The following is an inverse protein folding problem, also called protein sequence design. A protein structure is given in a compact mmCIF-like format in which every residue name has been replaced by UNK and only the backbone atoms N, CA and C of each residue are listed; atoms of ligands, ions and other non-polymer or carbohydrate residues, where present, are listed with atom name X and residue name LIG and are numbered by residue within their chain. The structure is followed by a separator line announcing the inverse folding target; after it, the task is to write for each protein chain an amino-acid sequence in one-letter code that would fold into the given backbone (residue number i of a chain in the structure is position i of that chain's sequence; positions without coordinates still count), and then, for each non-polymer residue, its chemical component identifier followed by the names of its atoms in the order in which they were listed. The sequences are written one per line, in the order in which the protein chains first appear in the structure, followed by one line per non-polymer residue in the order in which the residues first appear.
data_IF_271815438365
#
_entry.id   IF_271815438365
#
_cell.length_a   1.000
_cell.length_b   1.000
_cell.length_c   1.000
_cell.angle_alpha   90.00
_cell.angle_beta   90.00
_cell.angle_gamma   90.00
#
_symmetry.space_group_name_H-M   'P 1'
#
loop_
_entity.id
_entity.type
_entity.pdbx_description
1 polymer ?
#
# COMPACT_ATOMS: atom_id res chain seq x y z
N UNK A 1 -11.48 15.25 -23.30
CA UNK A 1 -12.25 13.73 -23.42
C UNK A 1 -10.83 13.27 -22.86
N UNK A 2 -10.59 12.97 -21.71
CA UNK A 2 -9.80 13.04 -20.94
C UNK A 2 -9.99 12.25 -19.18
N UNK A 3 -9.43 10.84 -19.16
CA UNK A 3 -9.85 10.44 -17.39
C UNK A 3 -8.91 10.68 -16.84
N UNK A 4 -7.97 11.50 -16.99
CA UNK A 4 -7.15 11.75 -15.84
C UNK A 4 -6.71 10.72 -15.14
N UNK A 5 -6.65 10.61 -13.77
CA UNK A 5 -5.77 9.60 -12.90
C UNK A 5 -7.38 9.23 -12.74
N UNK A 6 -8.17 8.73 -13.30
CA UNK A 6 -9.30 7.81 -12.31
C UNK A 6 -8.77 6.43 -12.30
N UNK A 7 -8.16 5.67 -13.41
CA UNK A 7 -8.05 4.38 -13.33
C UNK A 7 -6.47 4.32 -11.99
N UNK A 8 -5.78 4.97 -11.68
CA UNK A 8 -5.12 5.31 -10.53
C UNK A 8 -6.10 4.97 -9.13
N UNK A 9 -7.29 5.56 -8.76
CA UNK A 9 -7.98 5.20 -7.80
C UNK A 9 -8.28 3.69 -8.16
N UNK A 10 -8.47 2.82 -8.81
CA UNK A 10 -9.14 1.35 -9.50
C UNK A 10 -7.74 0.85 -9.02
N UNK A 11 -7.02 0.69 -9.36
CA UNK A 11 -5.62 0.12 -8.78
C UNK A 11 -5.48 0.41 -7.31
N UNK A 12 -5.20 1.53 -6.78
CA UNK A 12 -5.25 1.29 -5.03
C UNK A 12 -6.40 0.72 -4.71
N UNK A 13 -7.64 0.42 -4.95
CA UNK A 13 -8.37 0.06 -4.41
C UNK A 13 -8.46 -1.35 -4.42
N UNK A 14 -8.22 -2.11 -5.66
CA UNK A 14 -7.85 -3.61 -5.68
C UNK A 14 -6.90 -4.05 -4.93
N UNK A 15 -5.56 -3.44 -4.25
CA UNK A 15 -4.74 -3.60 -3.37
C UNK A 15 -5.00 -3.38 -2.05
N UNK A 16 -5.98 -2.17 -1.62
CA UNK A 16 -6.35 -2.10 -0.49
C UNK A 16 -7.48 -3.49 -0.61
N UNK A 17 -8.18 -4.00 -0.91
CA UNK A 17 -9.01 -5.12 -1.19
C UNK A 17 -8.77 -6.55 -0.58
N UNK A 18 -7.27 -6.89 -1.23
CA UNK A 18 -6.17 -8.02 -1.51
C UNK A 18 -5.52 -7.78 -0.01
N UNK A 19 -5.58 -6.96 0.76
CA UNK A 19 -4.84 -6.53 2.24
C UNK A 19 -5.93 -7.11 3.27
N UNK A 20 -7.26 -6.72 2.62
CA UNK A 20 -8.28 -7.45 3.81
C UNK A 20 -8.16 -8.98 3.84
N UNK A 21 -7.71 -9.64 2.95
CA UNK A 21 -7.49 -10.76 2.44
C UNK A 21 -6.26 -11.10 3.38
N UNK A 22 -5.38 -10.47 3.00
CA UNK A 22 -3.78 -10.99 3.95
C UNK A 22 -4.45 -10.29 5.17
N UNK A 23 -4.83 -9.98 5.71
CA UNK A 23 -5.34 -9.27 7.46
C UNK A 23 -5.57 -10.47 7.87
N UNK A 24 -5.94 -11.96 7.47
CA UNK A 24 -6.16 -12.63 8.40
C UNK A 24 -4.92 -13.16 9.37
N UNK A 25 -4.93 -13.50 10.69
CA UNK A 25 -3.89 -13.83 11.27
C UNK A 25 -3.25 -15.08 10.70
N UNK A 26 -2.05 -15.31 10.61
CA UNK A 26 -1.65 -16.92 10.55
C UNK A 26 -1.47 -17.84 11.41
N UNK A 27 -1.31 -16.77 12.74
CA UNK A 27 -0.78 -17.47 13.80
C UNK A 27 -2.00 -18.07 14.17
N UNK A 28 -2.72 -18.05 13.60
CA UNK A 28 -4.33 -18.72 14.33
C UNK A 28 -4.79 -19.79 14.17
N UNK A 29 -3.41 -20.99 13.20
CA UNK A 29 -3.27 -21.95 12.59
C UNK A 29 -2.11 -22.37 13.17
N UNK A 30 -2.62 -23.64 13.57
CA UNK A 30 -1.58 -25.09 13.87
C UNK A 30 -1.48 -25.90 13.42
N UNK A 31 -0.83 -26.60 12.80
CA UNK A 31 -0.42 -28.14 11.91
C UNK A 31 0.26 -28.96 13.20
N UNK A 32 -0.01 -29.59 13.48
CA UNK A 32 0.99 -30.68 14.22
C UNK A 32 1.88 -31.47 13.31
N UNK A 33 3.40 -31.53 13.96
CA UNK A 33 4.27 -32.15 13.07
C UNK A 33 4.85 -33.14 13.65
N UNK A 34 6.35 -33.72 13.27
CA UNK A 34 6.94 -34.61 13.87
C UNK A 34 6.42 -35.66 14.36
N UNK A 35 5.27 -36.19 14.27
CA UNK A 35 4.09 -37.23 14.89
C UNK A 35 3.65 -36.96 16.42
N UNK A 36 2.95 -35.62 15.91
CA UNK A 36 2.77 -34.73 17.75
C UNK A 36 3.99 -34.41 19.07
N UNK A 37 4.86 -34.22 18.65
CA UNK A 37 6.34 -33.74 19.23
C UNK A 37 5.92 -32.11 18.84
N UNK A 38 6.13 -32.19 18.09
CA UNK A 38 5.60 -30.21 17.95
C UNK A 38 4.43 -30.23 17.43
N UNK A 39 3.02 -30.23 18.57
CA UNK A 39 1.66 -30.49 18.65
C UNK A 39 1.48 -28.28 18.41
N UNK A 40 1.77 -27.51 18.55
CA UNK A 40 2.13 -26.53 18.37
C UNK A 40 3.22 -25.72 17.60
N UNK A 41 2.57 -24.97 16.25
CA UNK A 41 3.02 -24.46 15.66
C UNK A 41 2.59 -22.89 15.43
N UNK A 42 3.53 -21.87 15.59
CA UNK A 42 3.11 -20.64 15.01
C UNK A 42 2.63 -19.99 13.62
N UNK A 43 3.10 -20.75 12.72
CA UNK A 43 2.98 -20.26 11.66
C UNK A 43 3.40 -19.29 10.86
N UNK A 44 5.12 -18.49 11.89
CA UNK A 44 5.45 -17.20 11.52
C UNK A 44 6.32 -17.09 10.77
N UNK A 45 6.47 -18.05 10.05
CA UNK A 45 7.20 -17.57 8.20
C UNK A 45 6.00 -17.38 7.34
N UNK A 46 4.60 -17.70 7.69
CA UNK A 46 3.80 -16.84 6.74
C UNK A 46 3.07 -15.88 7.18
N UNK A 47 3.14 -15.57 8.70
CA UNK A 47 2.57 -14.38 8.81
C UNK A 47 3.21 -13.09 7.98
N UNK A 48 5.17 -13.65 8.20
CA UNK A 48 5.96 -12.49 7.73
C UNK A 48 6.03 -12.72 6.24
N UNK A 49 5.67 -13.49 5.46
CA UNK A 49 5.54 -13.43 4.33
C UNK A 49 4.43 -12.30 3.50
N UNK A 50 2.46 -13.04 4.53
CA UNK A 50 1.50 -12.14 5.02
C UNK A 50 1.96 -10.62 4.83
N UNK A 51 2.57 -10.15 5.74
CA UNK A 51 3.21 -8.63 5.76
C UNK A 51 4.08 -8.19 4.84
N UNK A 52 5.00 -8.79 4.54
CA UNK A 52 6.03 -8.14 3.61
C UNK A 52 4.89 -7.76 1.94
N UNK A 53 3.97 -8.79 1.76
CA UNK A 53 2.79 -7.84 0.59
C UNK A 53 2.24 -7.07 0.91
N UNK A 54 1.60 -6.63 2.04
CA UNK A 54 0.51 -5.87 2.82
C UNK A 54 1.52 -4.34 2.55
N UNK A 55 2.72 -4.41 3.11
CA UNK A 55 3.97 -3.51 3.28
C UNK A 55 3.73 -2.86 1.54
N UNK A 56 3.98 -3.60 0.81
CA UNK A 56 4.52 -3.23 -0.85
C UNK A 56 3.01 -2.91 -1.05
N UNK A 57 2.22 -3.22 -1.08
CA UNK A 57 0.88 -2.90 -1.62
C UNK A 57 0.36 -1.52 -0.81
N UNK A 58 0.49 -1.16 0.43
CA UNK A 58 0.77 -0.13 1.12
C UNK A 58 1.15 1.18 0.33
N UNK A 59 2.66 0.75 0.87
CA UNK A 59 3.65 1.71 -0.38
C UNK A 59 2.98 2.18 -1.61
N UNK A 60 2.92 1.06 -2.70
CA UNK A 60 1.81 1.48 -4.10
C UNK A 60 0.42 2.45 -3.80
N UNK A 61 -0.23 1.83 -2.47
CA UNK A 61 -1.46 3.04 -2.41
C UNK A 61 -1.11 4.32 -1.66
N UNK A 62 -0.22 5.02 -1.00
CA UNK A 62 0.64 5.98 -0.63
C UNK A 62 1.05 6.85 -1.88
N UNK A 63 1.76 5.84 -2.22
CA UNK A 63 2.45 6.36 -3.82
C UNK A 63 1.22 6.89 -4.84
N UNK A 64 0.24 6.09 -4.64
CA UNK A 64 -1.16 6.96 -5.86
C UNK A 64 -1.64 7.74 -5.09
N UNK A 65 -2.09 8.34 -3.56
CA UNK A 65 -2.39 8.97 -3.08
C UNK A 65 -1.68 10.29 -3.38
N UNK A 66 -0.31 10.37 -2.91
CA UNK A 66 0.90 11.29 -3.49
C UNK A 66 0.86 12.09 -4.60
N UNK A 67 0.97 10.67 -5.86
CA UNK A 67 0.36 11.70 -7.29
C UNK A 67 -0.49 12.41 -7.54
N UNK A 68 -1.80 11.98 -6.85
CA UNK A 68 -2.99 12.94 -6.78
C UNK A 68 -2.98 14.00 -6.20
N UNK A 69 -2.74 13.99 -4.99
CA UNK A 69 -2.18 14.98 -4.78
C UNK A 69 -1.39 16.06 -5.09
N UNK A 70 -0.47 15.66 -5.49
CA UNK A 70 0.76 16.64 -6.17
C UNK A 70 -0.16 16.81 -7.64
N UNK A 71 -1.22 16.47 -8.27
CA UNK A 71 -1.78 17.28 -9.40
C UNK A 71 -2.40 17.78 -9.38
N UNK A 72 -3.15 17.45 -7.80
CA UNK A 72 -4.07 18.10 -7.05
C UNK A 72 -3.71 20.03 -7.12
N UNK A 73 -2.45 20.05 -6.24
CA UNK A 73 -1.82 21.37 -5.71
C UNK A 73 -1.57 22.16 -7.11
N UNK A 74 -1.57 21.64 -8.35
CA UNK A 74 -1.18 22.38 -9.41
C UNK A 74 -2.81 23.65 -10.18
N UNK A 75 -3.46 23.34 -9.46
CA UNK A 75 -5.43 23.55 -9.53
C UNK A 75 -5.79 24.43 -8.38
N UNK A 76 -4.86 24.65 -7.36
CA UNK A 76 -5.00 25.45 -6.27
C UNK A 76 -4.52 26.93 -6.30
N UNK A 77 -5.08 27.90 -6.18
CA UNK A 77 -4.60 28.96 -5.69
C UNK A 77 -4.00 29.60 -4.18
N UNK A 78 -4.54 28.76 -2.96
CA UNK A 78 -3.85 28.97 -1.69
C UNK A 78 -2.16 28.17 -1.83
N UNK A 79 -2.08 28.94 -0.13
CA UNK A 79 -0.36 28.48 -0.29
C UNK A 79 -0.01 26.95 0.46
N UNK A 80 0.13 26.15 -0.20
CA UNK A 80 0.97 24.93 0.11
C UNK A 80 1.80 25.13 1.82
N UNK A 81 1.93 23.78 2.37
CA UNK A 81 2.77 24.01 3.42
C UNK A 81 4.26 23.23 2.71
N UNK A 82 5.25 23.78 3.29
CA UNK A 82 6.58 23.77 3.11
C UNK A 82 7.06 22.11 2.80
N UNK A 83 6.50 21.29 3.55
CA UNK A 83 6.34 20.00 3.36
C UNK A 83 5.76 19.36 2.68
N UNK A 84 4.84 20.03 2.18
CA UNK A 84 3.51 19.16 0.78
C UNK A 84 4.80 19.82 -0.43
N UNK A 85 5.23 21.00 -0.10
CA UNK A 85 5.94 21.67 -1.44
C UNK A 85 7.38 20.68 -1.85
N UNK A 86 8.20 20.46 -0.87
CA UNK A 86 9.14 19.26 -1.02
C UNK A 86 8.54 18.20 -1.71
N UNK A 87 7.66 17.34 -1.24
CA UNK A 87 7.22 16.36 -1.57
C UNK A 87 6.71 16.63 -3.32
N UNK A 88 5.99 17.24 -3.45
CA UNK A 88 5.44 17.59 -4.74
C UNK A 88 6.71 18.21 -5.74
N UNK A 89 7.70 18.46 -5.21
CA UNK A 89 9.10 18.92 -6.51
C UNK A 89 9.33 17.41 -6.90
N UNK A 90 9.56 16.82 -5.34
CA UNK A 90 10.31 15.28 -5.39
C UNK A 90 9.66 14.42 -6.25
N UNK A 91 8.13 14.28 -6.48
CA UNK A 91 7.26 13.55 -7.64
C UNK A 91 7.36 14.16 -8.65
N UNK A 92 7.43 15.82 -9.06
CA UNK A 92 8.24 16.21 -10.57
C UNK A 92 8.87 15.97 -11.07
N UNK A 93 9.91 15.57 -10.30
CA UNK A 93 11.21 15.02 -10.72
C UNK A 93 11.10 13.70 -11.20
N UNK A 94 10.29 12.84 -10.92
CA UNK A 94 10.13 11.68 -10.93
C UNK A 94 9.22 11.23 -12.11
N UNK A 95 7.87 12.13 -12.37
CA UNK A 95 7.04 12.40 -12.93
C UNK A 95 6.64 13.39 -13.48
N UNK A 96 6.84 13.67 -14.73
CA UNK A 96 6.34 15.12 -15.12
C UNK A 96 4.60 14.86 -15.88
N UNK A 97 3.89 15.84 -15.70
CA UNK A 97 2.70 15.87 -15.97
C UNK A 97 2.69 17.44 -16.83
#
# INVERSE_FOLDING_TARGET
LNSGLMLLQYAAAALVSENKVLSHPASVDSIPTSGNQEDHVSMGSIAAHKVRTVITNVSWVIAAEMLAASRGMEYISHKVGQGAKVAHHLIRERVPF
#
